data_IF_665297542857
#
_entry.id   IF_665297542857
#
_cell.length_a   1.000
_cell.length_b   1.000
_cell.length_c   1.000
_cell.angle_alpha   90.00
_cell.angle_beta   90.00
_cell.angle_gamma   90.00
#
_symmetry.space_group_name_H-M   'P 1'
#
loop_
_entity.id
_entity.type
_entity.pdbx_description
1 polymer ?
#
# COMPACT_ATOMS: atom_id res chain seq x y z
N UNK A 1 -13.73 -26.00 9.90
CA UNK A 1 -13.30 -24.51 10.01
C UNK A 1 -14.04 -23.86 11.09
N UNK A 2 -13.95 -23.40 12.11
CA UNK A 2 -14.28 -22.35 12.76
C UNK A 2 -13.95 -21.20 12.50
N UNK A 3 -15.23 -20.17 11.47
CA UNK A 3 -14.96 -18.78 11.40
C UNK A 3 -15.13 -18.12 12.56
N UNK A 4 -13.88 -17.77 13.09
CA UNK A 4 -14.04 -16.80 14.01
C UNK A 4 -14.31 -15.35 13.70
N UNK A 5 -15.26 -15.24 13.74
CA UNK A 5 -15.88 -13.59 13.77
C UNK A 5 -15.48 -12.76 14.55
N UNK A 6 -14.63 -12.70 15.18
CA UNK A 6 -14.47 -11.71 16.88
C UNK A 6 -13.67 -10.45 15.79
N UNK A 7 -14.32 -9.42 15.89
CA UNK A 7 -13.45 -7.91 14.88
C UNK A 7 -12.35 -8.10 15.46
N UNK A 8 -11.48 -8.00 14.77
CA UNK A 8 -9.93 -7.88 14.66
C UNK A 8 -10.06 -6.42 15.45
N UNK A 9 -9.84 -6.26 16.78
CA UNK A 9 -9.61 -4.89 17.46
C UNK A 9 -8.39 -4.36 17.54
N UNK A 10 -7.60 -5.41 17.11
CA UNK A 10 -5.61 -5.24 17.47
C UNK A 10 -5.64 -4.52 15.69
N UNK A 11 -5.15 -3.20 15.94
CA UNK A 11 -4.12 -3.03 14.58
C UNK A 11 -2.92 -3.79 14.11
N UNK A 12 -2.28 -4.22 13.27
CA UNK A 12 -1.68 -5.39 12.98
C UNK A 12 -0.37 -4.80 13.52
N UNK A 13 0.67 -5.03 14.28
CA UNK A 13 2.36 -4.42 14.60
C UNK A 13 3.05 -4.36 13.85
N UNK A 14 3.85 -3.43 13.43
CA UNK A 14 4.88 -3.34 12.69
C UNK A 14 5.93 -4.63 12.63
N UNK A 15 5.95 -5.40 13.48
CA UNK A 15 6.50 -6.88 13.37
C UNK A 15 5.95 -7.68 12.14
N UNK A 16 4.42 -7.85 12.56
CA UNK A 16 3.82 -8.62 11.79
C UNK A 16 3.57 -7.97 10.46
N UNK A 17 3.85 -6.70 10.01
CA UNK A 17 3.89 -6.58 8.60
C UNK A 17 4.95 -6.73 8.11
N UNK A 18 6.11 -6.23 8.85
CA UNK A 18 7.75 -6.93 8.31
C UNK A 18 7.00 -8.51 8.25
N UNK A 19 6.77 -9.35 8.78
CA UNK A 19 6.79 -10.80 8.18
C UNK A 19 5.86 -11.27 7.37
N UNK A 20 5.05 -10.28 7.04
CA UNK A 20 4.21 -10.45 6.00
C UNK A 20 5.09 -9.74 4.42
N UNK A 21 5.44 -8.70 4.57
CA UNK A 21 6.22 -8.26 3.38
C UNK A 21 7.43 -9.23 3.08
N UNK A 22 7.83 -9.66 4.30
CA UNK A 22 9.38 -10.68 3.78
C UNK A 22 8.65 -12.36 3.28
N UNK A 23 7.49 -12.57 3.68
CA UNK A 23 6.78 -13.90 3.00
C UNK A 23 6.60 -13.14 1.50
N UNK A 24 5.75 -12.06 1.47
CA UNK A 24 5.47 -11.87 -0.09
C UNK A 24 6.55 -11.86 -0.98
N UNK A 25 7.85 -11.23 -0.30
CA UNK A 25 9.13 -10.83 -1.42
C UNK A 25 9.37 -12.41 -1.68
N UNK A 26 9.85 -12.92 -0.51
CA UNK A 26 11.32 -14.35 -0.93
C UNK A 26 9.82 -15.45 -1.15
N UNK A 27 8.56 -15.32 -1.44
CA UNK A 27 7.78 -16.68 -2.17
C UNK A 27 8.40 -16.78 -3.76
N UNK A 28 7.98 -17.92 -4.16
CA UNK A 28 8.14 -18.36 -5.50
C UNK A 28 6.74 -17.81 -6.18
N UNK A 29 6.60 -17.15 -7.36
CA UNK A 29 5.30 -17.22 -7.68
C UNK A 29 4.47 -18.64 -8.37
N UNK A 30 3.56 -18.81 -7.89
CA UNK A 30 2.53 -19.97 -8.11
C UNK A 30 2.26 -19.81 -9.56
N UNK A 31 2.18 -20.99 -10.39
CA UNK A 31 1.96 -20.68 -11.51
C UNK A 31 0.31 -20.17 -11.81
N UNK A 32 -0.65 -19.21 -12.47
CA UNK A 32 -1.24 -18.16 -12.60
C UNK A 32 -0.98 -17.28 -12.17
N UNK A 33 -0.14 -16.90 -11.65
CA UNK A 33 0.22 -15.57 -10.59
C UNK A 33 0.91 -14.34 -11.11
N UNK A 34 -0.33 -13.67 -11.83
CA UNK A 34 1.18 -12.74 -12.92
C UNK A 34 0.90 -11.20 -12.57
N UNK A 35 0.27 -11.21 -11.23
CA UNK A 35 -0.21 -9.84 -10.98
C UNK A 35 0.86 -9.63 -9.33
N UNK A 36 2.01 -10.46 -8.74
CA UNK A 36 2.67 -10.31 -7.86
C UNK A 36 3.34 -9.25 -7.39
N UNK A 37 4.05 -8.38 -8.78
CA UNK A 37 4.59 -7.02 -8.27
C UNK A 37 3.49 -5.76 -7.85
N UNK A 38 2.24 -6.11 -8.61
CA UNK A 38 0.97 -5.06 -8.11
C UNK A 38 0.45 -5.38 -6.63
N UNK A 39 0.33 -6.55 -6.04
CA UNK A 39 0.24 -6.58 -5.24
C UNK A 39 1.05 -6.55 -4.15
N UNK A 40 2.41 -6.79 -4.53
CA UNK A 40 3.96 -5.69 -3.49
C UNK A 40 3.69 -5.07 -3.29
N UNK A 41 3.08 -4.30 -4.56
CA UNK A 41 3.01 -2.52 -4.71
C UNK A 41 2.13 -1.78 -3.71
N UNK A 42 0.50 -2.63 -3.96
CA UNK A 42 -0.72 -2.14 -2.93
C UNK A 42 -0.37 -2.47 -1.67
N UNK A 43 0.42 -3.74 -1.23
CA UNK A 43 0.87 -3.86 0.10
C UNK A 43 1.52 -2.77 1.16
N UNK A 44 2.67 -2.11 0.02
CA UNK A 44 3.69 -0.78 0.48
C UNK A 44 2.69 0.22 0.45
N UNK A 45 1.78 0.52 -0.08
CA UNK A 45 1.15 1.61 0.00
C UNK A 45 0.36 1.81 0.78
N UNK A 46 -0.23 0.62 1.33
CA UNK A 46 -1.19 0.56 2.54
C UNK A 46 -0.40 0.74 3.75
N UNK A 47 1.02 0.00 3.93
CA UNK A 47 1.72 -0.46 5.28
C UNK A 47 2.58 1.17 5.36
N UNK A 48 3.42 0.96 4.30
CA UNK A 48 4.19 2.28 4.51
C UNK A 48 4.18 3.88 4.17
N UNK A 49 2.84 3.82 3.10
CA UNK A 49 2.16 5.10 3.27
C UNK A 49 0.85 5.55 4.05
N UNK A 50 0.10 4.27 4.66
CA UNK A 50 -1.42 4.72 5.25
C UNK A 50 -2.35 5.10 4.00
N UNK A 51 -2.56 4.11 3.14
CA UNK A 51 -3.20 4.17 2.11
C UNK A 51 -4.11 4.02 2.47
N UNK A 52 -5.70 3.91 2.19
CA UNK A 52 -6.64 2.88 2.34
C UNK A 52 -6.50 2.39 1.16
N UNK A 53 -7.15 0.62 1.19
CA UNK A 53 -7.18 -0.26 -0.19
C UNK A 53 -7.61 0.63 -0.64
N UNK A 54 -9.07 1.05 -1.46
CA UNK A 54 -9.28 1.97 -2.57
C UNK A 54 -8.61 3.14 -2.70
N UNK A 55 -7.91 3.85 -2.01
CA UNK A 55 -6.89 4.94 -2.63
C UNK A 55 -5.54 4.38 -2.93
N UNK A 56 -4.88 3.23 -2.80
CA UNK A 56 -4.25 2.17 -3.04
C UNK A 56 -4.17 2.02 -4.36
N UNK A 57 -5.51 1.23 -4.73
CA UNK A 57 -5.68 0.82 -6.30
C UNK A 57 -6.18 2.00 -6.81
N UNK A 58 -6.44 2.95 -6.73
CA UNK A 58 -6.57 4.54 -7.48
C UNK A 58 -5.42 5.51 -7.36
N UNK A 59 -4.21 4.99 -6.91
CA UNK A 59 -2.90 5.58 -7.02
C UNK A 59 -2.71 6.28 -8.12
N UNK A 60 -2.40 7.29 -8.24
CA UNK A 60 -1.77 7.69 -9.86
C UNK A 60 -0.76 8.52 -9.41
N UNK A 61 0.69 7.98 -10.54
CA UNK A 61 1.93 8.19 -10.39
C UNK A 61 1.89 9.46 -11.00
N UNK A 62 0.91 9.94 -12.07
CA UNK A 62 0.96 11.20 -13.11
C UNK A 62 0.69 12.39 -11.55
N UNK A 63 0.24 12.32 -10.68
CA UNK A 63 -0.13 13.22 -9.57
C UNK A 63 0.62 13.45 -9.03
N UNK A 64 1.97 12.99 -8.98
CA UNK A 64 2.99 13.73 -8.29
C UNK A 64 3.62 15.76 -9.15
N UNK A 65 3.89 15.89 -7.41
CA UNK A 65 3.88 17.64 -7.11
C UNK A 65 4.87 17.65 -8.30
N UNK A 66 4.99 19.19 -8.76
CA UNK A 66 5.89 18.91 -10.55
C UNK A 66 7.23 19.99 -9.50
N UNK A 67 6.88 20.53 -8.48
CA UNK A 67 8.18 21.64 -7.82
C UNK A 67 8.85 20.31 -6.94
N UNK A 68 10.41 20.99 -7.41
CA UNK A 68 11.49 19.78 -7.02
C UNK A 68 11.43 19.46 -5.76
N UNK A 69 11.13 20.64 -4.83
CA UNK A 69 11.38 20.82 -3.77
C UNK A 69 10.17 19.54 -2.86
N UNK A 70 9.45 19.00 -4.01
CA UNK A 70 8.00 18.42 -3.08
C UNK A 70 8.44 16.82 -3.93
N UNK A 71 9.53 16.74 -4.26
CA UNK A 71 9.63 15.43 -4.90
C UNK A 71 9.38 13.90 -3.97
N UNK A 72 8.22 13.24 -5.34
CA UNK A 72 7.60 12.07 -4.31
C UNK A 72 6.66 12.59 -3.56
N UNK A 73 6.32 13.66 -3.82
CA UNK A 73 4.70 13.97 -3.02
C UNK A 73 3.96 13.60 -3.94
N UNK A 74 2.61 12.89 -3.86
CA UNK A 74 1.08 12.79 -4.78
C UNK A 74 0.32 13.21 -3.72
N UNK A 75 -0.56 13.77 -4.92
CA UNK A 75 -2.26 14.11 -4.59
C UNK A 75 -2.95 12.77 -4.51
N UNK A 76 -3.66 12.86 -3.39
CA UNK A 76 -4.74 11.90 -3.25
C UNK A 76 -6.12 12.42 -3.44
N UNK A 77 -7.07 12.20 -4.15
CA UNK A 77 -8.50 12.61 -4.55
C UNK A 77 -9.55 11.85 -3.39
N UNK A 78 -9.40 11.71 -2.26
CA UNK A 78 -10.00 10.78 -1.56
C UNK A 78 -11.65 11.25 -1.41
N UNK A 79 -12.62 10.90 -0.76
CA UNK A 79 -14.67 10.82 -0.62
C UNK A 79 -14.47 12.04 -0.78
N UNK A 80 -15.22 12.43 -1.13
CA UNK A 80 -16.20 13.51 -1.78
C UNK A 80 -15.00 15.21 -1.83
N UNK A 81 -14.60 14.60 -2.70
CA UNK A 81 -13.40 15.76 -3.04
C UNK A 81 -12.31 16.22 -1.75
N UNK A 82 -12.20 15.63 -0.90
CA UNK A 82 -10.74 15.57 0.11
C UNK A 82 -9.86 15.24 -0.12
N UNK A 83 -8.90 16.27 -0.56
CA UNK A 83 -7.45 15.96 -1.31
C UNK A 83 -6.09 16.14 0.30
N UNK A 84 -5.56 15.32 -0.06
CA UNK A 84 -4.50 15.30 0.76
C UNK A 84 -3.42 14.75 -0.04
N UNK A 85 -1.89 15.68 0.38
CA UNK A 85 -0.24 15.04 -0.62
C UNK A 85 -0.31 13.92 0.81
N UNK A 86 0.63 12.62 -0.07
CA UNK A 86 1.31 12.06 0.64
C UNK A 86 3.04 11.34 -0.24
N UNK A 87 3.60 11.33 0.95
CA UNK A 87 5.12 11.28 0.72
C UNK A 87 5.42 9.81 0.67
N UNK A 88 5.47 9.36 -0.50
CA UNK A 88 5.93 8.10 -1.45
C UNK A 88 7.59 8.26 -1.35
N UNK A 89 8.22 7.17 -0.67
CA UNK A 89 9.71 7.48 -0.71
C UNK A 89 10.02 6.26 -1.72
N UNK A 90 10.86 6.44 -2.59
CA UNK A 90 11.23 5.65 -3.95
C UNK A 90 12.18 4.35 -2.57
N UNK A 91 11.87 3.05 -2.92
CA UNK A 91 12.63 1.97 -2.72
C UNK A 91 13.71 2.01 -3.38
N UNK A 92 14.84 2.11 -2.96
CA UNK A 92 16.50 2.06 -3.63
C UNK A 92 16.60 0.25 -4.05
#
# INVERSE_FOLDING_TARGET
>A
MLKNNKPLTILPTNQLLQQVWDYITSRSPKKGEYKKLEHESLFLLCWKVGLRISEAIAFDLSLENQEVAYKNLYLLRGKRNKERWVFVRKQK
#
